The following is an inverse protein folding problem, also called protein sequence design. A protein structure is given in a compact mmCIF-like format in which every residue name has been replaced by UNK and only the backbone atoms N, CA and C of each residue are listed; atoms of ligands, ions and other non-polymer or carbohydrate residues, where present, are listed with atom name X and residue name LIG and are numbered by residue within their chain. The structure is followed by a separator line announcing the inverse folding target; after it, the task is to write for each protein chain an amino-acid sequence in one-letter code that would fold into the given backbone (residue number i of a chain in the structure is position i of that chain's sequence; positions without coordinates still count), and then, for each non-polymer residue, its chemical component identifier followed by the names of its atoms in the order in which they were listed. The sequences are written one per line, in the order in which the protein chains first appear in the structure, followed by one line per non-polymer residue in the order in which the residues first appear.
data_IF_481052554110
#
_entry.id   IF_481052554110
#
_cell.length_a   1.000
_cell.length_b   1.000
_cell.length_c   1.000
_cell.angle_alpha   90.00
_cell.angle_beta   90.00
_cell.angle_gamma   90.00
#
_symmetry.space_group_name_H-M   'P 1'
#
loop_
_entity.id
_entity.type
_entity.pdbx_description
1 polymer ?
#
# COMPACT_ATOMS: atom_id res chain seq x y z
N UNK A 1 -13.64 3.13 8.84
CA UNK A 1 -14.92 2.37 8.77
C UNK A 1 -14.82 1.96 7.38
N UNK A 2 -15.34 0.97 7.36
CA UNK A 2 -15.03 0.05 5.99
C UNK A 2 -15.75 0.46 5.04
N UNK A 3 -15.31 0.82 3.28
CA UNK A 3 -16.23 1.19 2.45
C UNK A 3 -17.12 0.14 1.98
N UNK A 4 -18.39 0.63 2.44
CA UNK A 4 -19.44 -0.32 1.81
C UNK A 4 -19.96 0.59 0.72
N UNK A 5 -20.81 -0.66 -0.50
CA UNK A 5 -20.94 -0.25 -1.19
C UNK A 5 -22.89 0.37 -0.88
N UNK A 6 -22.87 1.61 -1.56
CA UNK A 6 -24.31 2.77 -0.58
C UNK A 6 -25.64 2.06 -1.72
N UNK A 7 -24.96 1.93 -2.94
CA UNK A 7 -26.17 1.95 -3.87
C UNK A 7 -25.46 1.04 -5.07
N UNK A 8 -26.58 0.26 -5.91
CA UNK A 8 -26.23 -0.54 -7.10
C UNK A 8 -25.41 0.69 -7.75
N UNK A 9 -24.73 -0.34 -9.04
CA UNK A 9 -24.05 0.27 -10.48
C UNK A 9 -25.33 0.75 -10.97
N UNK A 10 -25.18 1.81 -11.63
CA UNK A 10 -25.90 2.23 -12.70
C UNK A 10 -25.98 1.99 -14.18
N UNK A 11 -26.97 2.02 -14.52
CA UNK A 11 -26.83 1.54 -16.12
C UNK A 11 -26.26 0.02 -16.34
N UNK A 12 -25.19 0.40 -17.24
CA UNK A 12 -24.35 -0.88 -17.61
C UNK A 12 -22.67 -0.59 -16.84
N UNK A 13 -22.75 0.05 -16.01
CA UNK A 13 -21.59 0.00 -15.15
C UNK A 13 -21.03 -0.76 -14.17
N UNK A 14 -19.81 -1.11 -14.36
CA UNK A 14 -19.29 -2.34 -13.66
C UNK A 14 -18.10 -2.28 -13.15
N UNK A 15 -17.81 -2.71 -11.85
CA UNK A 15 -16.32 -2.61 -11.22
C UNK A 15 -15.43 -3.11 -12.09
N UNK A 16 -14.28 -2.65 -11.44
CA UNK A 16 -13.31 -2.81 -12.59
C UNK A 16 -12.53 -4.68 -12.47
N UNK A 17 -12.74 -4.57 -11.17
CA UNK A 17 -12.22 -6.09 -10.85
C UNK A 17 -13.27 -7.12 -12.08
N UNK A 18 -14.60 -6.59 -12.11
CA UNK A 18 -15.36 -7.88 -12.57
C UNK A 18 -14.46 -7.96 -14.43
N UNK A 19 -14.82 -6.75 -14.62
CA UNK A 19 -13.88 -5.94 -16.47
C UNK A 19 -12.54 -7.03 -16.56
N UNK A 20 -11.96 -6.53 -15.61
CA UNK A 20 -10.66 -7.46 -15.77
C UNK A 20 -10.56 -8.94 -15.68
N UNK A 21 -11.65 -9.14 -14.97
CA UNK A 21 -12.30 -10.69 -14.83
C UNK A 21 -12.30 -11.42 -16.20
N UNK A 22 -13.45 -10.90 -16.58
CA UNK A 22 -13.83 -10.96 -17.70
C UNK A 22 -12.99 -10.95 -18.86
N UNK A 23 -11.68 -10.11 -19.08
CA UNK A 23 -11.16 -9.71 -20.10
C UNK A 23 -9.87 -10.76 -19.93
N UNK A 24 -9.59 -11.19 -18.57
CA UNK A 24 -8.76 -12.08 -18.18
C UNK A 24 -9.19 -13.88 -19.04
N UNK A 25 -10.45 -14.13 -18.99
CA UNK A 25 -11.22 -15.08 -19.42
C UNK A 25 -11.09 -14.81 -21.13
N UNK A 26 -11.31 -13.86 -21.95
CA UNK A 26 -11.67 -13.95 -23.33
C UNK A 26 -9.98 -13.44 -23.91
N UNK A 27 -8.78 -13.22 -23.32
CA UNK A 27 -7.24 -13.81 -23.37
C UNK A 27 -6.85 -15.13 -23.26
N UNK A 28 -7.45 -15.80 -22.64
CA UNK A 28 -7.01 -16.89 -22.15
C UNK A 28 -8.29 -17.65 -21.59
N UNK A 29 -8.40 -19.06 -21.93
CA UNK A 29 -9.52 -19.60 -21.25
C UNK A 29 -9.29 -19.91 -19.51
N UNK A 30 -9.77 -20.19 -18.84
CA UNK A 30 -9.60 -20.13 -17.67
C UNK A 30 -9.00 -19.14 -16.61
N UNK A 31 -8.66 -17.80 -17.75
CA UNK A 31 -7.92 -17.01 -17.36
C UNK A 31 -8.64 -16.28 -16.24
N UNK A 32 -9.73 -16.39 -15.83
CA UNK A 32 -11.24 -15.93 -15.01
C UNK A 32 -10.64 -16.10 -13.55
N UNK A 33 -10.42 -17.74 -13.81
CA UNK A 33 -9.73 -18.21 -12.08
C UNK A 33 -8.55 -17.90 -11.90
N UNK A 34 -7.41 -17.64 -12.42
CA UNK A 34 -6.31 -17.15 -12.14
C UNK A 34 -6.35 -15.79 -12.09
N UNK A 35 -7.31 -14.79 -12.76
CA UNK A 35 -7.23 -13.51 -12.31
C UNK A 35 -7.37 -13.79 -11.06
N UNK A 36 -9.14 -14.29 -10.43
CA UNK A 36 -9.80 -13.53 -9.58
C UNK A 36 -9.06 -14.93 -8.43
N UNK A 37 -8.08 -15.19 -8.53
CA UNK A 37 -7.60 -16.68 -7.66
C UNK A 37 -8.66 -16.81 -7.27
N UNK A 38 -9.87 -18.02 -7.53
CA UNK A 38 -11.31 -17.93 -6.78
C UNK A 38 -12.02 -16.86 -5.90
N UNK A 39 -11.39 -16.07 -5.18
CA UNK A 39 -11.43 -15.23 -4.68
C UNK A 39 -12.74 -13.90 -5.12
N UNK A 40 -14.09 -13.62 -4.93
CA UNK A 40 -15.19 -12.68 -4.67
C UNK A 40 -14.37 -10.84 -4.01
N UNK A 41 -14.99 -9.95 -4.15
CA UNK A 41 -14.35 -9.29 -3.90
C UNK A 41 -14.32 -8.86 -2.38
N UNK A 42 -15.74 -9.62 -2.09
CA UNK A 42 -15.57 -9.57 0.29
C UNK A 42 -14.57 -10.96 0.55
N UNK A 43 -14.13 -11.59 -0.40
CA UNK A 43 -12.93 -12.44 -0.18
C UNK A 43 -11.51 -11.96 -0.02
N UNK A 44 -11.28 -10.73 -1.29
CA UNK A 44 -10.44 -10.35 -1.15
C UNK A 44 -10.28 -9.29 0.05
N UNK A 45 -11.47 -8.33 -0.04
CA UNK A 45 -11.65 -7.12 1.41
C UNK A 45 -11.06 -8.13 2.55
N UNK A 46 -11.43 -9.25 2.88
CA UNK A 46 -11.04 -10.11 4.43
C UNK A 46 -10.10 -10.39 3.93
N UNK A 47 -9.42 -11.05 3.13
CA UNK A 47 -7.52 -11.01 2.53
C UNK A 47 -6.95 -10.39 3.20
N UNK A 48 -6.70 -9.19 2.56
CA UNK A 48 -5.93 -7.89 2.73
C UNK A 48 -5.88 -6.97 4.19
N UNK A 49 -7.51 -7.26 4.72
CA UNK A 49 -7.93 -7.13 6.33
C UNK A 49 -7.00 -7.94 7.30
N UNK A 50 -7.17 -9.14 6.67
CA UNK A 50 -6.26 -10.30 7.82
C UNK A 50 -5.12 -10.61 7.91
N UNK A 51 -4.60 -10.21 6.89
CA UNK A 51 -2.66 -9.44 6.28
C UNK A 51 -2.72 -8.00 7.59
N UNK A 52 -3.61 -7.18 7.09
CA UNK A 52 -3.00 -5.91 8.43
C UNK A 52 -3.26 -6.13 9.61
N UNK A 53 -4.08 -7.32 9.92
CA UNK A 53 -4.48 -7.69 11.54
C UNK A 53 -2.91 -8.36 11.87
N UNK A 54 -2.73 -9.48 11.28
CA UNK A 54 -1.44 -9.77 11.53
C UNK A 54 -0.44 -9.16 12.28
N UNK A 55 -0.29 -8.06 11.13
CA UNK A 55 0.93 -6.73 11.24
C UNK A 55 0.59 -6.32 12.35
N UNK A 56 -0.70 -5.54 12.37
CA UNK A 56 -1.29 -4.77 13.48
C UNK A 56 -0.57 -5.18 14.95
N UNK A 57 -0.83 -6.65 15.04
CA UNK A 57 -0.18 -7.48 16.12
C UNK A 57 1.21 -6.94 16.61
N UNK A 58 1.68 -7.13 16.08
CA UNK A 58 3.68 -6.02 16.19
C UNK A 58 3.71 -4.82 16.95
N UNK A 59 2.37 -4.37 16.51
CA UNK A 59 2.35 -2.60 17.05
C UNK A 59 1.38 -2.06 17.76
N UNK A 60 0.69 -3.69 18.36
CA UNK A 60 0.05 -3.76 19.61
C UNK A 60 -1.17 -2.94 19.27
N UNK A 61 -1.70 -2.73 18.07
CA UNK A 61 -3.18 -2.34 17.78
C UNK A 61 -4.12 -3.69 17.59
N UNK A 62 -4.90 -3.03 18.65
CA UNK A 62 -6.07 -4.32 18.30
C UNK A 62 -6.98 -3.59 17.38
N UNK A 63 -6.95 -5.30 16.23
CA UNK A 63 -8.34 -5.10 15.24
C UNK A 63 -8.85 -6.20 15.20
N UNK A 64 -10.41 -5.82 15.40
CA UNK A 64 -11.60 -7.21 15.53
C UNK A 64 -11.58 -7.62 14.33
N UNK A 65 -11.98 -9.15 14.64
CA UNK A 65 -12.15 -10.45 13.25
C UNK A 65 -13.22 -9.57 11.88
N UNK A 66 -13.00 -9.65 10.61
CA UNK A 66 -13.07 -9.06 9.57
C UNK A 66 -14.83 -8.62 10.09
N UNK A 67 -15.96 -9.80 10.36
CA UNK A 67 -16.98 -9.88 10.03
C UNK A 67 -17.28 -8.77 11.54
N UNK A 68 -16.90 -8.93 12.14
CA UNK A 68 -16.99 -8.01 13.60
C UNK A 68 -16.71 -5.88 12.89
N UNK A 69 -15.50 -6.05 12.45
CA UNK A 69 -15.06 -4.55 11.92
C UNK A 69 -16.48 -4.50 10.78
N UNK A 70 -16.29 -5.13 9.72
CA UNK A 70 -17.42 -5.16 8.59
C UNK A 70 -19.04 -4.61 9.19
N UNK A 71 -19.46 -5.48 10.20
CA UNK A 71 -20.70 -4.79 11.19
C UNK A 71 -20.62 -3.66 11.76
N UNK A 72 -20.26 -3.42 12.70
CA UNK A 72 -19.58 -2.03 13.76
C UNK A 72 -19.67 -1.10 12.60
N UNK A 73 -18.90 -0.73 11.38
CA UNK A 73 -18.61 0.18 10.36
C UNK A 73 -18.27 0.72 11.25
N UNK A 74 -16.95 1.25 12.07
CA UNK A 74 -16.44 1.50 12.56
C UNK A 74 -15.05 2.03 12.55
N UNK A 75 -14.46 3.01 12.59
CA UNK A 75 -12.64 3.35 11.91
C UNK A 75 -12.12 2.29 13.34
N UNK A 76 -10.71 1.86 12.68
CA UNK A 76 -9.51 1.62 13.37
C UNK A 76 -8.87 2.40 13.78
N UNK A 77 -8.72 2.58 14.81
CA UNK A 77 -7.71 3.82 15.14
C UNK A 77 -6.48 3.35 15.53
N UNK A 78 -5.17 4.00 14.98
CA UNK A 78 -4.03 3.66 15.19
C UNK A 78 -3.61 4.39 16.04
N UNK A 79 -2.54 4.16 16.88
CA UNK A 79 -2.11 4.85 18.15
C UNK A 79 -1.14 5.79 17.86
N UNK A 80 -1.24 7.17 18.54
CA UNK A 80 -0.44 8.13 18.26
C UNK A 80 1.23 7.83 18.71
N UNK A 81 2.06 8.51 18.57
CA UNK A 81 3.54 8.11 19.08
C UNK A 81 4.31 9.32 19.21
N UNK A 82 4.31 9.44 20.27
CA UNK A 82 5.11 10.79 20.78
C UNK A 82 6.50 10.83 20.26
N UNK A 83 7.04 9.59 20.14
CA UNK A 83 8.67 9.57 19.16
C UNK A 83 8.45 9.49 17.81
N UNK A 84 7.41 9.38 17.61
CA UNK A 84 7.23 9.55 15.93
C UNK A 84 7.10 10.78 15.44
N UNK A 85 6.18 11.74 16.50
CA UNK A 85 5.94 12.80 16.45
C UNK A 85 7.00 13.85 16.80
N UNK A 86 8.50 13.79 17.23
CA UNK A 86 9.47 14.44 17.65
C UNK A 86 10.52 13.89 16.16
N UNK A 87 9.86 13.14 14.91
CA UNK A 87 11.30 12.85 13.93
C UNK A 87 11.14 14.33 13.21
N UNK A 88 12.73 14.60 12.93
CA UNK A 88 13.16 15.26 12.43
C UNK A 88 13.73 15.08 11.37
N UNK A 89 13.49 15.47 10.00
CA UNK A 89 14.06 14.88 8.88
C UNK A 89 15.53 15.30 8.70
N UNK A 90 16.40 14.26 7.92
CA UNK A 90 17.45 14.22 7.82
C UNK A 90 18.49 14.69 8.99
N UNK A 91 17.74 14.59 10.18
CA UNK A 91 18.16 14.84 11.41
C UNK A 91 19.67 14.40 11.56
N UNK A 92 19.38 12.87 11.75
CA UNK A 92 20.57 11.81 11.75
C UNK A 92 22.27 11.78 11.07
N UNK A 93 21.47 12.50 9.56
CA UNK A 93 22.59 12.74 8.72
C UNK A 93 23.40 13.95 9.06
N UNK A 94 22.40 14.76 9.50
CA UNK A 94 23.35 16.14 10.12
C UNK A 94 23.81 15.95 10.92
N UNK A 95 23.46 15.24 11.91
CA UNK A 95 24.42 14.90 13.10
C UNK A 95 25.78 14.35 12.89
N UNK A 96 25.39 13.18 11.84
CA UNK A 96 26.96 12.30 11.74
C UNK A 96 26.40 12.00 10.18
N UNK A 97 27.23 12.49 9.59
CA UNK A 97 26.96 12.46 7.66
C UNK A 97 28.15 11.00 7.06
N UNK A 98 29.03 11.10 8.12
CA UNK A 98 29.53 9.82 7.34
C UNK A 98 29.00 8.42 8.36
N UNK A 99 28.38 8.27 9.15
CA UNK A 99 27.21 7.16 9.79
C UNK A 99 26.24 7.27 9.43
N UNK A 100 25.57 8.17 9.01
CA UNK A 100 24.37 8.06 8.51
C UNK A 100 24.23 8.61 6.92
N UNK A 101 25.49 7.98 5.99
CA UNK A 101 25.45 8.29 4.74
C UNK A 101 23.88 8.49 4.04
N UNK A 102 24.04 9.14 2.83
CA UNK A 102 22.67 9.02 1.74
C UNK A 102 22.79 7.92 0.97
N UNK A 103 22.22 7.21 0.56
CA UNK A 103 21.84 6.42 -0.73
C UNK A 103 23.07 6.94 -2.22
N UNK A 104 23.29 7.71 -1.97
CA UNK A 104 24.56 8.49 -3.39
C UNK A 104 25.42 7.77 -3.15
N UNK A 105 26.33 8.20 -4.66
CA UNK A 105 27.54 7.21 -4.30
C UNK A 105 28.67 7.72 -3.59
N UNK A 106 28.63 9.54 -3.11
CA UNK A 106 29.24 10.18 -2.40
C UNK A 106 28.93 10.11 -1.24
N UNK A 107 27.58 9.57 -0.58
CA UNK A 107 26.94 9.47 0.78
C UNK A 107 26.56 10.84 0.86
N UNK A 108 26.53 12.11 0.11
CA UNK A 108 26.26 13.35 0.41
C UNK A 108 25.58 13.56 -0.58
N UNK A 109 24.91 14.90 -0.14
CA UNK A 109 23.77 15.74 -1.36
C UNK A 109 24.96 15.86 -2.19
N UNK A 110 24.72 15.42 -3.74
CA UNK A 110 25.83 15.34 -5.18
C UNK A 110 25.26 16.89 -5.84
N UNK A 111 25.93 18.21 -5.20
CA UNK A 111 25.14 19.24 -6.00
C UNK A 111 25.45 18.96 -8.01
N UNK A 112 26.62 18.25 -7.71
CA UNK A 112 27.15 17.74 -8.95
C UNK A 112 27.25 16.30 -9.00
N UNK A 113 26.43 15.60 -9.82
CA UNK A 113 26.45 14.14 -10.16
C UNK A 113 27.22 13.46 -11.19
N UNK A 114 28.38 13.29 -10.92
CA UNK A 114 28.93 12.00 -12.02
C UNK A 114 28.28 10.66 -12.39
N UNK A 115 27.61 10.36 -11.93
CA UNK A 115 26.80 9.56 -12.59
C UNK A 115 26.02 9.76 -13.74
N UNK A 116 25.36 10.89 -13.87
CA UNK A 116 24.77 11.78 -14.84
C UNK A 116 25.33 12.36 -15.82
N UNK A 117 26.83 13.00 -15.36
CA UNK A 117 28.24 13.28 -16.38
C UNK A 117 28.03 12.52 -17.15
N UNK A 118 28.50 10.89 -17.10
CA UNK A 118 28.84 9.99 -17.75
C UNK A 118 27.73 9.12 -19.16
N UNK A 119 26.04 9.85 -18.55
CA UNK A 119 25.01 10.01 -19.68
C UNK A 119 25.37 10.49 -20.82
N UNK A 120 26.15 11.59 -20.68
CA UNK A 120 26.23 12.40 -21.84
C UNK A 120 25.17 13.23 -22.26
N UNK A 121 24.32 13.74 -21.36
CA UNK A 121 23.21 14.72 -21.73
C UNK A 121 23.66 16.21 -22.41
N UNK A 122 22.65 16.49 -22.95
CA UNK A 122 23.40 18.01 -23.27
C UNK A 122 22.79 18.85 -22.65
N UNK A 123 23.05 19.64 -22.39
CA UNK A 123 22.75 20.86 -21.03
C UNK A 123 21.63 21.70 -21.67
#
# INVERSE_FOLDING_TARGET
VPMKQAVAPQFEARNDFDVFADLAELLKPGGKEIYTEGKDEMAWLKFFYDAAQKGARAQRVTMPMFNVFWQQNKLIEMRRSEKNEQYVRYGDFRADPVKNALGTPSGKIEIYSKTLEKFGYKD
#
